data_IF_040427685254
#
_entry.id   IF_040427685254
#
_cell.length_a   1.000
_cell.length_b   1.000
_cell.length_c   1.000
_cell.angle_alpha   90.00
_cell.angle_beta   90.00
_cell.angle_gamma   90.00
#
_symmetry.space_group_name_H-M   'P 1'
#
loop_
_entity.id
_entity.type
_entity.pdbx_description
1 polymer ?
#
# COMPACT_ATOMS: atom_id res chain seq x y z
N UNK A 1 48.22 -9.45 -29.16
CA UNK A 1 48.48 -10.79 -28.87
C UNK A 1 47.75 -12.02 -27.75
N UNK A 2 46.08 -12.23 -27.79
CA UNK A 2 45.90 -13.45 -28.37
C UNK A 2 46.09 -14.14 -27.19
N UNK A 3 44.77 -14.01 -26.78
CA UNK A 3 43.77 -15.87 -26.59
C UNK A 3 44.44 -16.78 -25.60
N UNK A 4 43.76 -17.87 -24.99
CA UNK A 4 42.69 -18.30 -25.20
C UNK A 4 41.84 -18.92 -23.78
N UNK A 5 40.69 -18.28 -23.43
CA UNK A 5 39.48 -19.16 -23.89
C UNK A 5 39.54 -20.81 -23.02
N UNK A 6 39.57 -20.37 -21.87
CA UNK A 6 39.07 -22.16 -21.23
C UNK A 6 38.31 -21.70 -19.93
N UNK A 7 36.95 -21.57 -20.05
CA UNK A 7 36.04 -22.78 -20.24
C UNK A 7 35.70 -23.20 -18.91
N UNK A 8 34.94 -22.65 -18.20
CA UNK A 8 34.51 -22.71 -16.90
C UNK A 8 32.90 -22.13 -17.29
N UNK A 9 31.93 -23.51 -17.31
CA UNK A 9 30.68 -23.42 -18.04
C UNK A 9 29.84 -22.93 -17.01
N UNK A 10 29.90 -22.56 -16.05
CA UNK A 10 29.21 -21.94 -14.64
C UNK A 10 29.11 -19.94 -14.78
N UNK A 11 30.21 -19.38 -15.31
CA UNK A 11 30.32 -18.32 -15.24
C UNK A 11 28.92 -17.34 -16.38
N UNK A 12 28.18 -18.13 -16.72
CA UNK A 12 26.77 -17.70 -17.24
C UNK A 12 25.93 -17.29 -16.44
N UNK A 13 25.67 -17.47 -14.97
CA UNK A 13 24.33 -17.67 -14.07
C UNK A 13 24.52 -16.28 -13.13
N UNK A 14 25.41 -15.61 -13.32
CA UNK A 14 26.15 -14.66 -12.14
C UNK A 14 25.68 -13.22 -12.62
N UNK A 15 24.69 -12.88 -13.74
CA UNK A 15 24.79 -11.09 -15.06
C UNK A 15 23.32 -11.39 -15.62
N UNK A 16 22.61 -11.98 -14.96
CA UNK A 16 21.15 -11.43 -15.49
C UNK A 16 20.04 -12.34 -14.41
N UNK A 17 19.35 -12.10 -13.75
CA UNK A 17 17.53 -13.33 -13.20
C UNK A 17 17.35 -12.55 -14.27
N UNK A 18 16.32 -13.79 -15.23
CA UNK A 18 15.89 -13.06 -15.97
C UNK A 18 14.18 -12.95 -15.40
N UNK A 19 13.97 -11.61 -14.14
CA UNK A 19 13.15 -11.18 -13.84
C UNK A 19 13.11 -9.82 -13.39
N UNK A 20 12.74 -8.89 -14.29
CA UNK A 20 13.23 -7.51 -14.36
C UNK A 20 12.77 -7.11 -13.22
N UNK A 21 13.79 -5.88 -12.93
CA UNK A 21 13.28 -5.45 -11.65
C UNK A 21 13.05 -4.18 -11.99
N UNK A 22 11.71 -4.52 -11.39
CA UNK A 22 11.00 -3.46 -11.54
C UNK A 22 10.64 -2.25 -10.28
N UNK A 23 10.49 -1.40 -10.50
CA UNK A 23 10.63 -0.54 -8.86
C UNK A 23 9.94 -0.42 -7.93
N UNK A 24 10.35 -0.78 -6.55
CA UNK A 24 9.79 -1.21 -5.19
C UNK A 24 8.56 -0.39 -5.35
N UNK A 25 7.34 -0.80 -5.96
CA UNK A 25 6.06 -0.50 -5.65
C UNK A 25 6.09 -0.39 -4.21
N UNK A 26 5.67 0.68 -3.47
CA UNK A 26 4.84 0.38 -1.99
C UNK A 26 3.41 -0.96 -1.97
N UNK A 27 3.98 -1.45 -1.19
CA UNK A 27 3.22 -2.95 -1.13
C UNK A 27 1.52 -3.04 -1.00
N UNK A 28 1.11 -1.46 -0.03
CA UNK A 28 0.15 -1.28 0.17
C UNK A 28 -0.38 -0.87 -0.44
N UNK A 29 -1.33 -1.51 -1.89
CA UNK A 29 -1.97 -0.66 -2.53
C UNK A 29 -3.38 -0.67 -2.07
N UNK A 30 -4.53 0.03 -2.07
CA UNK A 30 -5.03 0.68 -1.72
C UNK A 30 -6.55 0.89 -3.01
N UNK A 31 -7.33 0.12 -2.55
CA UNK A 31 -8.63 0.22 -3.44
C UNK A 31 -9.76 1.54 -2.56
N UNK A 32 -10.64 2.42 -3.19
CA UNK A 32 -11.39 3.21 -2.50
C UNK A 32 -12.96 3.46 -3.07
N UNK A 33 -13.75 2.52 -2.24
CA UNK A 33 -15.15 3.06 -2.85
C UNK A 33 -15.65 3.82 -2.23
N UNK A 34 -16.88 4.82 -2.86
CA UNK A 34 -17.59 5.05 -2.00
C UNK A 34 -19.28 4.64 -1.87
N UNK A 35 -19.72 5.01 -0.93
CA UNK A 35 -21.61 4.14 -1.30
C UNK A 35 -21.68 5.37 -0.49
N UNK A 36 -23.61 5.64 -0.63
CA UNK A 36 -24.12 6.67 0.06
C UNK A 36 -24.17 7.15 1.23
N UNK A 37 -23.81 6.35 2.10
CA UNK A 37 -23.41 6.31 3.50
C UNK A 37 -22.26 6.16 4.45
N UNK A 38 -20.96 5.74 3.72
CA UNK A 38 -19.56 5.59 3.99
C UNK A 38 -18.98 5.62 2.81
N UNK A 39 -17.52 6.34 2.99
CA UNK A 39 -16.50 5.39 2.22
C UNK A 39 -15.73 4.58 2.71
N UNK A 40 -15.23 3.36 1.83
CA UNK A 40 -14.65 2.21 2.44
C UNK A 40 -13.60 2.29 1.53
N UNK A 41 -12.14 1.78 2.31
CA UNK A 41 -11.02 2.15 1.71
C UNK A 41 -10.13 0.92 2.04
N UNK A 42 -10.12 0.24 1.25
CA UNK A 42 -8.95 -1.57 1.49
C UNK A 42 -8.02 -1.17 1.10
N UNK A 43 -6.93 -1.65 1.65
CA UNK A 43 -5.41 -1.27 1.54
C UNK A 43 -4.79 -2.95 1.86
N UNK A 44 -3.99 -3.42 0.96
CA UNK A 44 -3.52 -4.44 1.31
C UNK A 44 -1.83 -4.71 2.11
N UNK A 45 -1.94 -5.14 3.30
CA UNK A 45 -0.99 -5.27 3.97
C UNK A 45 -0.73 -6.77 4.36
N UNK A 46 -0.51 -7.80 3.64
CA UNK A 46 0.18 -9.15 3.74
C UNK A 46 1.31 -8.78 4.84
N UNK A 47 1.54 -9.99 5.93
CA UNK A 47 2.82 -9.81 6.89
C UNK A 47 2.65 -9.01 8.21
N UNK A 48 1.54 -8.51 8.21
CA UNK A 48 1.45 -6.44 9.12
C UNK A 48 0.30 -7.51 10.31
N UNK A 49 0.53 -7.35 11.36
CA UNK A 49 -0.76 -7.76 12.65
C UNK A 49 -0.61 -6.19 12.81
N UNK A 50 -2.57 -6.29 13.62
CA UNK A 50 -3.23 -5.24 13.82
C UNK A 50 -2.49 -4.18 14.38
N UNK A 51 -1.21 -4.52 15.26
CA UNK A 51 -0.27 -3.71 15.86
C UNK A 51 0.63 -3.27 15.56
N UNK A 52 1.05 -3.37 14.43
CA UNK A 52 2.05 -3.08 13.23
C UNK A 52 1.69 -2.19 12.59
N UNK A 53 -0.08 -1.47 12.39
CA UNK A 53 -0.22 -0.79 12.14
C UNK A 53 -1.07 -0.18 12.75
N UNK A 54 -1.05 1.73 12.32
CA UNK A 54 -1.67 2.82 12.91
C UNK A 54 -2.15 3.52 11.68
N UNK A 55 -3.29 4.13 12.44
CA UNK A 55 -4.78 4.66 11.62
C UNK A 55 -4.65 6.18 12.61
N UNK A 56 -4.54 7.18 11.45
CA UNK A 56 -4.86 8.27 12.48
C UNK A 56 -5.85 9.31 11.51
N UNK A 57 -6.51 10.01 12.11
CA UNK A 57 -7.11 11.53 11.57
C UNK A 57 -6.38 12.61 12.19
N UNK A 58 -5.62 13.31 10.74
CA UNK A 58 -4.91 14.72 11.44
C UNK A 58 -5.27 15.68 11.39
N UNK A 59 -5.12 16.40 11.63
CA UNK A 59 -6.13 18.39 11.08
C UNK A 59 -5.66 18.34 9.41
N UNK A 60 -6.51 18.96 8.88
CA UNK A 60 -7.28 18.75 7.88
C UNK A 60 -7.65 17.79 7.39
N UNK A 61 -7.50 16.74 8.33
CA UNK A 61 -9.28 15.76 7.54
C UNK A 61 -7.86 14.78 6.90
N UNK A 62 -6.71 14.44 7.41
CA UNK A 62 -6.08 13.34 6.40
C UNK A 62 -6.05 11.92 7.38
N UNK A 63 -6.65 11.26 6.95
CA UNK A 63 -6.70 9.94 7.16
C UNK A 63 -5.18 9.18 6.74
N UNK A 64 -4.14 9.13 7.91
CA UNK A 64 -2.63 8.39 7.85
C UNK A 64 -3.12 7.25 8.00
N UNK A 65 -2.28 6.21 7.08
CA UNK A 65 -2.25 4.92 7.42
C UNK A 65 -0.68 4.49 7.62
N UNK A 66 -0.26 4.07 8.43
CA UNK A 66 1.45 4.07 8.57
C UNK A 66 1.64 2.30 9.11
N UNK A 67 1.82 1.45 8.21
CA UNK A 67 2.77 0.15 9.16
C UNK A 67 4.51 0.29 9.32
N UNK A 68 4.60 -0.45 10.70
CA UNK A 68 5.99 -0.15 10.59
C UNK A 68 6.16 -1.84 10.23
N UNK A 69 6.78 -1.92 9.95
CA UNK A 69 7.56 -3.77 9.53
C UNK A 69 8.55 -3.69 10.71
N UNK A 70 7.86 -4.18 11.87
CA UNK A 70 8.96 -4.68 13.22
C UNK A 70 9.91 -4.81 12.72
N UNK A 71 10.84 -5.24 12.84
CA UNK A 71 12.51 -6.38 12.56
C UNK A 71 12.19 -7.78 12.54
N UNK A 72 11.35 -8.36 11.70
CA UNK A 72 11.83 -9.65 11.86
C UNK A 72 12.13 -10.27 11.04
N UNK A 73 13.57 -10.34 11.35
CA UNK A 73 15.06 -11.17 10.51
C UNK A 73 14.20 -12.15 10.87
N UNK A 74 13.90 -13.22 9.95
CA UNK A 74 13.82 -14.51 9.82
C UNK A 74 15.05 -15.32 9.92
N UNK A 75 14.86 -15.67 11.51
CA UNK A 75 16.69 -16.67 11.91
C UNK A 75 16.86 -17.29 10.68
N UNK A 76 16.22 -18.15 9.98
CA UNK A 76 16.61 -18.50 9.16
C UNK A 76 17.22 -17.98 7.86
N UNK A 77 17.10 -16.90 7.77
CA UNK A 77 17.31 -15.52 6.48
C UNK A 77 18.77 -15.02 6.75
N UNK A 78 19.52 -15.46 8.15
CA UNK A 78 20.77 -15.33 8.71
C UNK A 78 22.04 -15.72 7.83
N UNK A 79 21.83 -17.11 7.26
CA UNK A 79 22.95 -18.07 6.54
C UNK A 79 22.10 -18.40 5.58
N UNK A 80 21.03 -18.04 4.87
CA UNK A 80 20.66 -18.04 3.58
C UNK A 80 20.64 -17.05 1.99
N UNK A 81 20.83 -17.95 1.39
CA UNK A 81 20.87 -17.43 -0.09
C UNK A 81 19.56 -17.15 -0.58
N UNK A 82 19.51 -15.42 -0.80
CA UNK A 82 18.28 -15.07 -1.90
C UNK A 82 18.71 -15.64 -3.50
N UNK A 83 17.67 -16.47 -3.91
CA UNK A 83 17.38 -16.29 -5.33
C UNK A 83 17.04 -15.04 -5.81
N UNK A 84 15.66 -15.19 -5.67
CA UNK A 84 14.79 -13.73 -5.70
C UNK A 84 13.66 -13.06 -4.36
N UNK A 85 13.58 -11.99 -4.18
CA UNK A 85 13.17 -11.59 -3.46
C UNK A 85 11.98 -10.57 -3.83
N UNK A 86 10.70 -11.06 -4.34
CA UNK A 86 9.78 -9.82 -5.17
C UNK A 86 8.90 -9.18 -4.18
N UNK A 87 8.68 -9.87 -2.83
CA UNK A 87 7.86 -9.33 -1.84
C UNK A 87 8.37 -8.54 -1.32
N UNK A 88 9.75 -7.54 -1.23
CA UNK A 88 10.63 -7.13 -0.42
C UNK A 88 11.19 -7.77 0.29
N UNK A 89 12.42 -7.67 1.07
CA UNK A 89 13.07 -8.31 2.12
C UNK A 89 12.03 -7.75 3.44
N UNK A 90 10.94 -7.81 3.82
CA UNK A 90 9.89 -7.24 4.95
C UNK A 90 10.51 -5.96 5.45
N UNK A 91 11.75 -5.13 5.34
CA UNK A 91 12.40 -4.24 5.96
C UNK A 91 11.64 -3.06 5.22
N UNK A 92 10.83 -3.23 4.64
CA UNK A 92 9.90 -1.65 3.75
C UNK A 92 8.65 -1.66 4.99
N UNK A 93 8.33 -0.19 5.80
CA UNK A 93 6.93 0.09 6.23
C UNK A 93 6.31 0.62 5.37
N UNK A 94 4.87 0.83 5.47
CA UNK A 94 4.04 1.58 4.27
C UNK A 94 3.69 2.84 4.94
N UNK A 95 2.95 3.65 3.88
CA UNK A 95 2.45 4.96 4.65
C UNK A 95 1.72 5.05 3.63
N UNK A 96 0.45 6.00 3.66
CA UNK A 96 -0.72 6.13 2.95
C UNK A 96 -1.20 7.86 3.57
N UNK A 97 -1.24 8.55 3.07
CA UNK A 97 -2.20 9.78 3.62
C UNK A 97 -3.12 9.99 2.79
N UNK A 98 -4.71 9.92 2.57
CA UNK A 98 -5.99 10.15 2.35
C UNK A 98 -6.52 11.30 2.45
N UNK A 99 -6.98 12.24 1.74
CA UNK A 99 -7.34 13.60 2.28
C UNK A 99 -9.07 13.46 2.28
N UNK A 100 -9.78 13.20 3.51
CA UNK A 100 -11.06 12.68 3.25
C UNK A 100 -12.27 13.92 3.24
N UNK A 101 -13.04 13.29 2.35
CA UNK A 101 -14.46 14.78 2.30
C UNK A 101 -14.41 15.47 3.60
N UNK A 102 -15.21 16.37 3.52
CA UNK A 102 -16.12 17.48 4.73
C UNK A 102 -17.02 16.89 5.31
N UNK A 103 -17.65 15.97 4.81
CA UNK A 103 -18.78 15.23 5.47
C UNK A 103 -18.58 13.95 5.77
N UNK A 104 -17.41 13.63 6.94
CA UNK A 104 -17.51 12.68 7.13
C UNK A 104 -17.72 12.70 8.68
N UNK A 105 -18.34 11.40 9.68
CA UNK A 105 -18.37 11.40 11.21
C UNK A 105 -16.53 10.51 11.35
N UNK A 106 -15.80 11.78 11.50
CA UNK A 106 -14.17 11.07 11.99
C UNK A 106 -14.34 10.32 13.62
N UNK A 107 -14.83 10.03 14.48
CA UNK A 107 -15.44 10.02 15.46
C UNK A 107 -15.70 8.42 15.25
N UNK A 108 -16.62 7.80 14.02
CA UNK A 108 -16.90 6.78 14.22
C UNK A 108 -16.14 5.98 12.89
N UNK A 109 -15.11 6.27 12.81
CA UNK A 109 -14.26 5.81 11.64
C UNK A 109 -13.97 4.26 12.60
N UNK A 110 -14.34 2.85 11.90
CA UNK A 110 -13.61 2.03 11.87
C UNK A 110 -12.66 1.18 11.40
N UNK A 111 -11.87 0.61 11.63
CA UNK A 111 -10.59 -0.10 10.83
C UNK A 111 -10.58 -1.74 11.60
N UNK A 112 -10.19 -2.62 10.52
CA UNK A 112 -10.57 -4.21 10.89
C UNK A 112 -8.99 -4.62 9.89
N UNK A 113 -8.14 -5.38 10.54
CA UNK A 113 -7.39 -6.17 9.22
C UNK A 113 -7.73 -7.49 9.44
N UNK A 114 -8.25 -8.14 8.17
CA UNK A 114 -8.64 -9.62 7.80
C UNK A 114 -7.61 -9.90 6.72
N UNK A 115 -7.45 -11.40 6.89
CA UNK A 115 -6.72 -12.12 5.70
C UNK A 115 -5.70 -11.13 4.81
N UNK A 116 -5.01 -10.39 5.60
CA UNK A 116 -3.77 -9.49 4.87
C UNK A 116 -4.23 -8.29 4.52
N UNK A 117 -5.59 -7.96 4.81
CA UNK A 117 -6.41 -6.64 4.08
C UNK A 117 -6.82 -5.46 5.39
N UNK A 118 -6.56 -4.61 4.73
CA UNK A 118 -7.15 -3.41 6.22
C UNK A 118 -8.02 -2.88 5.42
N UNK A 119 -9.12 -2.77 6.39
CA UNK A 119 -10.74 -2.24 5.42
C UNK A 119 -10.93 -0.91 6.43
N UNK A 120 -11.21 -0.41 6.15
CA UNK A 120 -11.79 0.97 7.28
C UNK A 120 -12.87 1.35 6.31
N UNK A 121 -14.08 1.57 6.92
CA UNK A 121 -15.33 2.15 6.84
C UNK A 121 -15.23 4.13 7.68
N UNK A 122 -15.59 4.59 7.02
CA UNK A 122 -15.29 6.27 7.11
C UNK A 122 -16.74 6.44 6.95
N UNK A 123 -17.76 6.60 7.87
CA UNK A 123 -19.25 6.97 7.54
C UNK A 123 -19.59 8.71 7.09
N UNK A 124 -20.33 8.62 6.49
CA UNK A 124 -20.71 9.46 6.04
C UNK A 124 -21.43 10.62 7.14
N UNK A 125 -21.24 12.03 7.06
CA UNK A 125 -22.25 13.17 7.41
C UNK A 125 -23.48 13.53 6.94
N UNK A 126 -24.66 12.62 7.04
CA UNK A 126 -25.81 13.07 5.91
C UNK A 126 -26.69 14.08 6.61
N UNK A 127 -26.14 14.90 7.47
CA UNK A 127 -26.86 16.46 7.92
C UNK A 127 -26.20 17.17 7.13
N UNK A 128 -25.04 17.19 5.80
CA UNK A 128 -24.36 17.64 5.55
C UNK A 128 -24.50 17.11 3.57
N UNK A 129 -26.04 17.56 2.69
CA UNK A 129 -26.35 17.20 1.97
C UNK A 129 -24.81 17.86 0.43
N UNK A 130 -24.51 16.67 0.14
CA UNK A 130 -23.75 16.97 -0.86
C UNK A 130 -24.35 17.42 -2.20
N UNK A 131 -24.77 18.89 -2.37
CA UNK A 131 -25.90 19.50 -3.19
C UNK A 131 -25.27 19.04 -4.58
N UNK A 132 -25.83 18.18 -5.54
CA UNK A 132 -25.48 17.63 -7.15
C UNK A 132 -26.15 18.87 -7.27
N UNK A 133 -24.84 19.42 -8.22
CA UNK A 133 -25.07 20.75 -9.10
C UNK A 133 -25.56 20.17 -10.45
N UNK A 134 -26.30 20.09 -11.10
CA UNK A 134 -26.59 20.21 -12.35
C UNK A 134 -25.94 20.96 -13.20
N UNK A 135 -25.08 21.16 -14.06
CA UNK A 135 -24.11 21.96 -14.53
C UNK A 135 -24.64 22.48 -15.92
N UNK A 136 -26.04 23.19 -16.26
CA UNK A 136 -26.40 23.29 -17.49
C UNK A 136 -25.46 23.96 -18.55
N UNK A 137 -25.22 22.55 -19.59
CA UNK A 137 -24.19 23.04 -20.74
C UNK A 137 -25.03 24.48 -21.67
N UNK A 138 -24.58 24.98 -21.58
CA UNK A 138 -24.87 26.54 -22.94
C UNK A 138 -23.70 27.07 -23.79
N UNK A 139 -24.41 27.03 -25.14
CA UNK A 139 -23.40 27.13 -26.22
C UNK A 139 -23.25 28.38 -26.18
N UNK A 140 -22.58 29.47 -25.40
CA UNK A 140 -22.37 31.01 -25.29
C UNK A 140 -21.88 31.31 -23.52
N UNK A 141 -20.42 31.24 -23.58
CA UNK A 141 -20.35 31.72 -22.30
C UNK A 141 -20.50 33.31 -22.00
#
# INVERSE_FOLDING_TARGET
MADSVLGHPFRRFVWSPPIFREWSVPTALVDWLESPTAHIIKINVPGFRKDDIKVQVEEGNILRIKGESGKMEDPHEKDAIWHVAERGTGKGGFSRDIELPENVKVDQIKAQVENGILTILVPKDTTKSSGVRNINITSKL
#
